data_IF_111740597961
#
_entry.id   IF_111740597961
#
_cell.length_a   1.000
_cell.length_b   1.000
_cell.length_c   1.000
_cell.angle_alpha   90.00
_cell.angle_beta   90.00
_cell.angle_gamma   90.00
#
_symmetry.space_group_name_H-M   'P 1'
#
loop_
_entity.id
_entity.type
_entity.pdbx_description
1 polymer ?
#
# COMPACT_ATOMS: atom_id res chain seq x y z
N UNK A 1 7.13 -24.66 4.58
CA UNK A 1 6.41 -25.13 3.68
C UNK A 1 6.52 -23.67 2.47
N UNK A 2 6.59 -23.75 1.61
CA UNK A 2 6.77 -23.05 0.28
C UNK A 2 5.30 -22.41 0.05
N UNK A 3 4.92 -20.43 0.34
CA UNK A 3 4.23 -20.18 -0.05
C UNK A 3 3.19 -20.02 -1.13
N UNK A 4 4.44 -21.13 -2.14
CA UNK A 4 3.67 -20.66 -3.42
C UNK A 4 3.06 -21.64 -3.96
N UNK A 5 1.92 -22.41 -5.14
CA UNK A 5 2.06 -23.43 -4.95
C UNK A 5 2.81 -24.37 -5.91
N UNK A 6 2.22 -25.85 -6.06
CA UNK A 6 3.30 -26.84 -6.79
C UNK A 6 3.71 -26.36 -8.09
N UNK A 7 2.58 -26.20 -9.02
CA UNK A 7 2.88 -25.99 -10.14
C UNK A 7 3.57 -24.60 -10.25
N UNK A 8 3.34 -23.46 -9.79
CA UNK A 8 4.16 -22.49 -10.12
C UNK A 8 5.72 -22.62 -8.95
N UNK A 9 6.01 -23.49 -8.08
CA UNK A 9 7.13 -23.53 -8.05
C UNK A 9 8.34 -24.46 -9.05
N UNK A 10 7.49 -25.19 -9.68
CA UNK A 10 7.68 -26.55 -11.12
C UNK A 10 8.06 -25.16 -11.96
N UNK A 11 7.43 -24.60 -12.34
CA UNK A 11 7.59 -23.24 -13.46
C UNK A 11 8.57 -22.33 -13.07
N UNK A 12 8.55 -22.20 -12.43
CA UNK A 12 9.90 -21.08 -11.85
C UNK A 12 10.98 -21.80 -11.55
N UNK A 13 11.17 -22.81 -11.29
CA UNK A 13 12.46 -23.83 -11.10
C UNK A 13 12.96 -24.55 -12.88
N UNK A 14 11.78 -24.10 -13.97
CA UNK A 14 12.18 -24.40 -15.33
C UNK A 14 13.76 -23.30 -15.77
N UNK A 15 13.90 -23.84 -16.58
CA UNK A 15 15.14 -23.40 -17.79
C UNK A 15 15.03 -22.08 -18.09
N UNK A 16 13.69 -21.73 -18.49
CA UNK A 16 13.07 -20.85 -19.05
C UNK A 16 11.80 -20.58 -18.38
N UNK A 17 11.10 -19.53 -17.22
CA UNK A 17 9.96 -18.91 -16.84
C UNK A 17 9.60 -17.86 -17.63
N UNK A 18 8.38 -18.50 -18.13
CA UNK A 18 7.75 -16.24 -18.39
C UNK A 18 6.89 -16.17 -17.30
N UNK A 19 7.22 -14.81 -16.41
CA UNK A 19 6.70 -14.39 -15.38
C UNK A 19 6.01 -13.54 -15.73
N UNK A 20 5.10 -12.93 -14.92
CA UNK A 20 4.38 -11.45 -15.05
C UNK A 20 4.13 -10.97 -13.96
N UNK A 21 4.28 -9.70 -13.52
CA UNK A 21 3.72 -9.07 -12.38
C UNK A 21 2.06 -8.84 -12.76
N UNK A 22 1.30 -8.52 -11.97
CA UNK A 22 0.17 -8.44 -12.19
C UNK A 22 -0.54 -6.84 -10.65
N UNK A 23 -1.43 -6.25 -11.10
CA UNK A 23 -1.83 -5.60 -9.93
C UNK A 23 -3.53 -5.20 -9.89
N UNK A 24 -3.85 -4.95 -8.45
CA UNK A 24 -5.30 -4.30 -8.80
C UNK A 24 -5.29 -3.51 -7.90
N UNK A 25 -5.71 -2.15 -7.90
CA UNK A 25 -5.80 -1.63 -7.33
C UNK A 25 -7.77 -0.81 -6.92
N UNK A 26 -8.28 -1.14 -5.84
CA UNK A 26 -9.43 -0.93 -5.83
C UNK A 26 -9.38 0.68 -5.27
N UNK A 27 -9.78 1.68 -6.62
CA UNK A 27 -9.87 3.03 -6.57
C UNK A 27 -11.54 3.61 -6.06
N UNK A 28 -11.67 4.58 -5.29
CA UNK A 28 -12.90 5.51 -5.46
C UNK A 28 -13.86 5.30 -6.41
N UNK A 29 -14.33 4.68 -7.02
CA UNK A 29 -15.90 4.79 -7.89
C UNK A 29 -15.51 3.28 -8.87
N UNK A 30 -14.37 2.81 -8.89
CA UNK A 30 -13.68 1.80 -9.88
C UNK A 30 -12.46 1.00 -9.43
N UNK A 31 -12.70 -0.25 -9.34
CA UNK A 31 -11.39 -0.85 -9.60
C UNK A 31 -10.24 -1.06 -11.03
N UNK A 32 -9.22 -1.11 -11.04
CA UNK A 32 -8.01 -1.05 -12.16
C UNK A 32 -7.36 -2.39 -12.17
N UNK A 33 -6.77 -2.98 -13.10
CA UNK A 33 -6.22 -4.20 -13.02
C UNK A 33 -5.38 -4.29 -14.30
N UNK A 34 -4.15 -3.93 -13.69
CA UNK A 34 -3.55 -3.60 -15.01
C UNK A 34 -2.00 -4.99 -14.82
N UNK A 35 -1.53 -5.17 -15.61
CA UNK A 35 -0.34 -6.14 -16.03
C UNK A 35 1.26 -5.67 -16.09
N UNK A 36 1.87 -5.70 -15.95
CA UNK A 36 3.25 -5.03 -16.06
C UNK A 36 3.57 -5.60 -17.57
N UNK A 37 3.20 -5.16 -18.44
CA UNK A 37 3.86 -5.71 -20.09
C UNK A 37 2.87 -5.60 -20.70
N UNK A 38 2.32 -5.40 -22.43
CA UNK A 38 1.37 -4.96 -23.29
C UNK A 38 0.59 -5.96 -23.80
N UNK A 39 0.26 -7.24 -23.11
CA UNK A 39 -0.76 -8.23 -22.84
C UNK A 39 -1.93 -8.11 -22.37
N UNK A 40 -2.53 -9.70 -21.66
CA UNK A 40 -3.62 -9.89 -20.67
C UNK A 40 -3.17 -10.93 -20.12
N UNK A 41 -3.82 -11.05 -18.95
CA UNK A 41 -3.94 -12.69 -18.33
C UNK A 41 -5.00 -12.57 -17.56
N UNK A 42 -5.25 -13.59 -17.23
CA UNK A 42 -6.64 -14.15 -16.82
C UNK A 42 -6.57 -14.98 -15.48
N UNK A 43 -6.49 -15.02 -14.48
CA UNK A 43 -6.65 -15.50 -13.02
C UNK A 43 -7.49 -15.68 -11.93
N UNK A 44 -8.13 -15.93 -11.05
CA UNK A 44 -8.84 -16.17 -10.21
C UNK A 44 -8.13 -15.45 -9.01
N UNK A 45 -8.92 -14.56 -8.42
CA UNK A 45 -8.60 -13.82 -7.31
C UNK A 45 -10.12 -13.40 -6.39
N UNK A 46 -9.80 -13.91 -5.31
CA UNK A 46 -10.66 -14.45 -4.44
C UNK A 46 -12.06 -15.36 -4.79
N UNK A 47 -11.88 -15.92 -5.49
CA UNK A 47 -12.83 -17.03 -6.49
C UNK A 47 -13.48 -16.97 -7.57
N UNK A 48 -13.27 -15.44 -7.90
CA UNK A 48 -13.51 -15.18 -9.08
C UNK A 48 -12.50 -14.77 -10.42
N UNK A 49 -12.50 -15.32 -11.85
CA UNK A 49 -11.78 -14.51 -12.53
C UNK A 49 -11.65 -13.73 -13.46
N UNK A 50 -10.79 -12.97 -12.86
CA UNK A 50 -10.21 -11.23 -13.63
C UNK A 50 -9.60 -11.64 -14.61
N UNK A 51 -9.51 -10.19 -15.64
CA UNK A 51 -8.72 -10.30 -16.38
C UNK A 51 -7.87 -8.70 -16.22
N UNK A 52 -6.91 -8.76 -16.79
CA UNK A 52 -5.48 -7.66 -16.29
C UNK A 52 -5.01 -7.44 -17.64
N UNK A 53 -4.81 -6.10 -17.65
CA UNK A 53 -4.24 -5.72 -19.31
C UNK A 53 -3.27 -4.89 -19.05
N UNK A 54 -2.53 -4.56 -20.36
CA UNK A 54 -0.97 -3.66 -19.97
C UNK A 54 -1.40 -2.16 -20.17
N UNK A 55 -2.63 -2.05 -20.14
CA UNK A 55 -3.39 -0.54 -20.57
C UNK A 55 -4.77 -0.38 -19.76
N UNK A 56 -4.83 0.95 -19.27
CA UNK A 56 -5.99 0.98 -19.35
C UNK A 56 -6.25 2.61 -18.88
N UNK A 57 -7.46 3.26 -20.18
CA UNK A 57 -7.63 4.10 -20.58
C UNK A 57 -7.67 5.81 -19.66
N UNK A 58 -8.11 5.20 -18.12
CA UNK A 58 -7.96 6.07 -17.12
C UNK A 58 -6.60 6.54 -16.40
N UNK A 59 -5.94 5.21 -16.04
CA UNK A 59 -4.93 5.00 -15.21
C UNK A 59 -3.69 5.65 -15.98
N UNK A 60 -4.18 4.67 -17.46
CA UNK A 60 -2.48 4.66 -18.17
C UNK A 60 -2.20 3.35 -18.29
N UNK A 61 -0.72 3.72 -18.42
CA UNK A 61 0.27 2.13 -18.77
C UNK A 61 1.30 2.05 -17.10
N UNK A 62 0.87 0.96 -16.75
CA UNK A 62 2.21 0.31 -15.39
C UNK A 62 3.64 0.18 -15.99
N UNK A 63 4.27 1.12 -15.28
CA UNK A 63 5.89 1.66 -16.03
C UNK A 63 6.59 1.07 -15.38
N UNK A 64 6.85 0.85 -14.14
CA UNK A 64 7.97 0.21 -13.21
C UNK A 64 7.04 -0.06 -11.73
N UNK A 65 7.43 -1.12 -11.05
CA UNK A 65 7.79 -1.64 -9.85
C UNK A 65 9.16 -1.72 -9.51
N UNK A 66 9.52 -0.46 -8.58
CA UNK A 66 11.07 -0.36 -8.18
C UNK A 66 11.36 -0.97 -7.08
N UNK A 67 10.86 -1.04 -5.87
CA UNK A 67 11.64 -1.61 -4.86
C UNK A 67 10.22 -2.02 -3.79
N UNK A 68 10.32 -3.30 -3.63
CA UNK A 68 9.46 -4.13 -2.47
C UNK A 68 10.98 -3.95 -1.11
N UNK A 69 10.47 -3.09 0.01
CA UNK A 69 10.95 -3.20 0.98
C UNK A 69 10.53 -4.11 2.34
N UNK A 70 11.25 -4.81 2.43
CA UNK A 70 11.01 -5.70 3.62
C UNK A 70 11.12 -4.73 4.55
N UNK A 71 10.49 -4.20 5.93
CA UNK A 71 10.70 -2.96 6.16
C UNK A 71 11.26 -4.10 7.76
N UNK A 72 12.05 -3.46 8.79
CA UNK A 72 12.87 -4.21 9.84
C UNK A 72 12.52 -2.93 10.65
N UNK A 73 11.72 -3.60 11.91
CA UNK A 73 11.98 -2.65 13.63
C UNK A 73 10.63 -1.92 13.12
N UNK A 74 10.80 -0.09 13.03
CA UNK A 74 10.01 0.46 13.49
C UNK A 74 9.39 0.74 11.87
N UNK A 75 9.49 0.46 10.67
CA UNK A 75 9.45 0.57 9.53
C UNK A 75 8.27 -0.88 8.95
N UNK A 76 7.36 -0.19 8.19
CA UNK A 76 6.34 -1.08 7.37
C UNK A 76 6.89 -1.50 6.32
N UNK A 77 6.93 -2.55 5.40
CA UNK A 77 6.95 -2.91 4.37
C UNK A 77 5.98 -2.29 3.34
N UNK A 78 6.92 -1.42 2.14
CA UNK A 78 6.43 -0.48 1.36
C UNK A 78 7.02 -1.24 0.05
N UNK A 79 5.93 -0.40 -0.89
CA UNK A 79 6.36 -0.66 -2.25
C UNK A 79 6.13 0.70 -2.96
N UNK A 80 7.02 0.94 -4.47
CA UNK A 80 7.02 2.73 -4.60
C UNK A 80 6.62 1.64 -6.00
N UNK A 81 5.50 2.70 -6.58
CA UNK A 81 4.85 2.38 -7.98
C UNK A 81 4.94 3.30 -8.85
N UNK A 82 4.91 3.67 -10.07
CA UNK A 82 5.20 4.55 -11.33
C UNK A 82 4.09 4.07 -12.34
N UNK A 83 3.21 5.11 -12.31
CA UNK A 83 2.39 5.35 -13.61
C UNK A 83 2.61 6.56 -14.63
N UNK A 84 2.27 6.11 -15.69
CA UNK A 84 1.90 7.36 -16.82
C UNK A 84 0.82 7.00 -17.25
N UNK A 85 0.18 8.30 -16.68
CA UNK A 85 -1.40 8.53 -17.24
C UNK A 85 -1.93 9.12 -18.89
N UNK A 86 -3.07 8.06 -19.28
CA UNK A 86 -3.25 8.40 -20.48
C UNK A 86 -3.46 9.85 -21.01
N UNK A 87 -3.58 10.71 -19.83
CA UNK A 87 -4.26 12.24 -20.03
C UNK A 87 -3.94 12.80 -18.53
N UNK A 88 -4.51 14.23 -19.20
CA UNK A 88 -4.43 15.05 -18.08
C UNK A 88 -5.00 14.92 -16.80
N UNK A 89 -6.27 14.31 -17.27
CA UNK A 89 -7.95 14.49 -16.41
C UNK A 89 -6.78 13.35 -15.48
N UNK A 90 -6.73 12.48 -16.36
CA UNK A 90 -6.30 11.20 -15.27
C UNK A 90 -4.82 11.17 -14.32
N UNK A 91 -4.18 12.45 -15.25
CA UNK A 91 -3.13 12.61 -13.93
C UNK A 91 -3.29 13.20 -12.53
N UNK A 92 -4.38 14.23 -12.66
CA UNK A 92 -4.98 14.95 -12.17
C UNK A 92 -6.11 13.77 -11.09
N UNK A 93 -6.56 13.13 -11.57
CA UNK A 93 -7.82 12.27 -10.87
C UNK A 93 -6.61 11.41 -10.15
N UNK A 94 -5.48 10.68 -10.52
CA UNK A 94 -4.70 9.59 -9.09
C UNK A 94 -3.74 10.66 -8.45
N UNK A 95 -3.65 11.47 -8.65
CA UNK A 95 -2.82 12.89 -7.66
C UNK A 95 -3.96 13.28 -6.68
N UNK A 96 -5.34 12.80 -6.63
CA UNK A 96 -6.23 13.20 -6.05
C UNK A 96 -6.04 12.90 -4.65
N UNK A 97 -6.26 13.54 -3.43
CA UNK A 97 -6.22 13.08 -1.87
C UNK A 97 -7.15 11.91 -1.49
N UNK A 98 -8.09 12.22 -2.05
CA UNK A 98 -9.20 10.80 -2.82
C UNK A 98 -9.36 9.45 -2.39
N UNK A 99 -7.95 9.60 -3.58
CA UNK A 99 -7.29 8.07 -3.89
C UNK A 99 -6.32 7.44 -2.37
N UNK A 100 -5.90 8.40 -1.63
CA UNK A 100 -4.98 7.77 -0.57
C UNK A 100 -5.70 6.65 0.39
N UNK A 101 -5.58 5.71 0.70
CA UNK A 101 -5.95 5.04 1.52
C UNK A 101 -6.82 3.58 0.70
N UNK A 102 -6.72 4.03 -0.48
CA UNK A 102 -7.63 2.28 -1.90
C UNK A 102 -6.33 1.40 -1.37
N UNK A 103 -6.96 0.38 -1.58
CA UNK A 103 -6.63 -0.72 -1.34
C UNK A 103 -5.61 -1.47 -2.33
N UNK A 104 -4.55 -1.82 -2.65
CA UNK A 104 -3.65 -2.47 -3.59
C UNK A 104 -3.41 -3.67 -3.20
N UNK A 105 -3.14 -4.40 -4.73
CA UNK A 105 -2.73 -5.73 -4.15
C UNK A 105 -1.90 -6.52 -5.45
N UNK A 106 -0.68 -6.79 -5.27
CA UNK A 106 0.46 -6.98 -5.94
C UNK A 106 0.43 -8.59 -6.15
N UNK A 107 0.56 -9.51 -7.52
CA UNK A 107 0.89 -10.77 -7.52
C UNK A 107 1.71 -10.55 -8.95
N UNK A 108 2.77 -12.22 -8.13
CA UNK A 108 3.95 -12.31 -9.06
C UNK A 108 3.44 -13.67 -9.76
N UNK A 109 3.21 -14.19 -11.12
CA UNK A 109 2.57 -15.35 -11.57
C UNK A 109 3.52 -16.18 -12.58
N UNK A 110 3.18 -17.27 -13.48
CA UNK A 110 4.53 -17.77 -14.74
C UNK A 110 3.38 -18.10 -15.12
N UNK A 111 3.48 -17.84 -16.56
CA UNK A 111 2.79 -18.37 -17.96
C UNK A 111 3.39 -19.22 -18.31
N UNK A 112 2.57 -20.33 -19.46
CA UNK A 112 2.63 -21.32 -20.20
C UNK A 112 3.22 -20.70 -21.30
N UNK A 113 4.54 -20.42 -22.49
CA UNK A 113 4.53 -20.16 -23.52
C UNK A 113 3.89 -20.44 -24.61
N UNK A 114 3.31 -21.14 -24.70
CA UNK A 114 2.95 -22.06 -25.65
C UNK A 114 1.03 -21.73 -25.77
N UNK A 115 0.68 -22.06 -24.14
CA UNK A 115 -0.95 -21.63 -24.26
C UNK A 115 -1.26 -20.43 -23.98
N UNK A 116 -0.41 -19.42 -23.36
CA UNK A 116 -0.33 -18.09 -22.31
C UNK A 116 -1.76 -17.80 -21.16
N UNK A 117 -1.81 -19.15 -20.63
CA UNK A 117 -2.50 -19.63 -19.49
C UNK A 117 -1.60 -19.47 -18.50
N UNK A 118 -2.74 -18.85 -17.39
CA UNK A 118 -1.33 -18.64 -16.29
C UNK A 118 -1.18 -20.38 -15.35
N UNK A 119 -0.05 -19.99 -15.21
CA UNK A 119 0.20 -21.80 -14.42
C UNK A 119 -0.20 -21.94 -12.70
N UNK A 120 -0.95 -22.77 -12.77
CA UNK A 120 -0.92 -22.26 -10.94
C UNK A 120 -1.59 -21.40 -10.63
N UNK A 121 -1.73 -20.91 -9.28
CA UNK A 121 -1.80 -19.93 -8.35
C UNK A 121 -0.60 -18.89 -8.23
N UNK A 122 -1.11 -17.60 -8.87
CA UNK A 122 -0.18 -16.40 -8.57
C UNK A 122 0.11 -16.38 -7.26
N UNK A 123 1.32 -16.30 -6.84
CA UNK A 123 2.04 -15.20 -5.67
C UNK A 123 1.42 -14.46 -5.00
N UNK A 124 0.71 -13.66 -4.30
CA UNK A 124 0.55 -12.33 -3.79
C UNK A 124 1.77 -12.02 -2.96
N UNK A 125 2.41 -10.69 -4.06
CA UNK A 125 3.44 -10.40 -3.27
C UNK A 125 3.06 -9.37 -2.31
N UNK A 126 2.29 -8.58 -2.72
CA UNK A 126 2.12 -7.47 -2.01
C UNK A 126 0.60 -6.98 -1.72
N UNK A 127 -0.08 -6.47 0.12
CA UNK A 127 -1.42 -6.21 -0.35
C UNK A 127 -1.34 -5.19 1.03
N UNK A 128 -1.52 -3.64 0.54
CA UNK A 128 -1.59 -2.05 1.01
C UNK A 128 -2.35 -1.43 0.73
N UNK A 129 -2.09 -0.05 1.18
CA UNK A 129 -2.97 1.05 0.83
C UNK A 129 -2.45 1.62 -0.10
N UNK A 130 -2.43 2.86 -0.58
CA UNK A 130 -2.05 3.61 -1.81
C UNK A 130 -1.66 5.20 -0.65
N UNK A 131 -0.40 5.65 -0.05
CA UNK A 131 0.05 6.79 0.39
C UNK A 131 -0.70 7.96 -0.54
N UNK A 132 0.18 9.38 -0.56
CA UNK A 132 0.52 10.55 -0.52
C UNK A 132 0.78 10.39 -2.63
N UNK A 133 0.59 10.84 -3.38
CA UNK A 133 1.00 10.54 -4.96
C UNK A 133 1.89 11.61 -5.19
N UNK A 134 2.65 11.49 -5.70
CA UNK A 134 3.74 12.62 -6.27
C UNK A 134 3.68 12.16 -7.78
N UNK A 135 2.87 13.81 -8.14
CA UNK A 135 2.97 13.95 -9.57
C UNK A 135 4.03 14.65 -10.02
N UNK A 136 5.32 13.98 -10.92
CA UNK A 136 6.68 14.47 -11.55
C UNK A 136 5.46 14.93 -13.33
N UNK A 137 6.26 15.98 -13.60
CA UNK A 137 6.22 16.74 -14.96
C UNK A 137 7.45 16.98 -15.48
N UNK A 138 7.82 16.51 -16.29
CA UNK A 138 9.17 16.82 -17.29
C UNK A 138 9.10 17.40 -18.73
N UNK A 139 9.90 17.85 -19.77
CA UNK A 139 9.55 18.11 -20.39
C UNK A 139 9.52 16.74 -21.88
N UNK A 140 9.35 15.20 -21.32
CA UNK A 140 8.97 14.09 -22.36
C UNK A 140 7.62 13.54 -21.72
N UNK A 141 7.07 13.98 -21.09
CA UNK A 141 5.86 13.47 -19.91
C UNK A 141 5.65 13.96 -19.05
N UNK A 142 4.13 13.22 -18.21
CA UNK A 142 4.07 13.33 -17.27
C UNK A 142 4.34 11.66 -16.36
N UNK A 143 4.55 11.60 -14.97
CA UNK A 143 4.41 10.42 -14.00
C UNK A 143 3.91 10.36 -13.12
N UNK A 144 3.20 9.91 -12.61
CA UNK A 144 2.35 9.58 -10.55
C UNK A 144 2.88 8.07 -10.47
N UNK A 145 4.19 9.11 -9.13
CA UNK A 145 4.27 7.68 -8.59
C UNK A 145 3.46 7.86 -7.05
N UNK A 146 3.53 6.50 -6.78
CA UNK A 146 2.68 5.97 -5.26
C UNK A 146 3.58 5.35 -4.45
N UNK A 147 3.63 5.90 -3.17
CA UNK A 147 4.40 4.55 -2.49
C UNK A 147 2.91 3.81 -1.55
N UNK A 148 2.94 2.75 -1.68
CA UNK A 148 2.11 1.62 -1.20
C UNK A 148 2.59 0.84 0.21
N UNK A 149 2.15 1.55 1.17
CA UNK A 149 2.40 1.21 2.92
C UNK A 149 1.56 -0.39 2.93
N UNK A 150 2.05 -1.24 3.66
CA UNK A 150 1.17 -2.33 4.44
C UNK A 150 0.36 -1.58 5.66
N UNK A 151 -0.62 -2.36 5.81
CA UNK A 151 -1.40 -1.51 6.76
C UNK A 151 -0.48 -2.08 8.22
N UNK A 152 0.44 -2.57 8.81
CA UNK A 152 1.56 -1.80 9.48
C UNK A 152 1.84 -1.05 9.84
N UNK A 153 2.03 -0.31 9.14
CA UNK A 153 2.15 1.65 9.01
C UNK A 153 1.74 2.07 10.24
N UNK A 154 -0.09 1.29 10.27
CA UNK A 154 -0.46 2.38 11.43
C UNK A 154 -0.28 1.95 13.15
N UNK A 155 0.71 1.03 13.29
CA UNK A 155 0.95 0.44 14.45
C UNK A 155 2.60 1.82 14.84
N UNK A 156 3.03 2.12 13.57
CA UNK A 156 3.67 3.04 13.70
C UNK A 156 3.57 4.71 13.96
N UNK A 157 2.05 4.86 13.83
CA UNK A 157 1.62 5.99 13.93
C UNK A 157 1.43 6.49 15.53
N UNK A 158 2.45 7.43 15.78
CA UNK A 158 2.54 7.67 17.00
C UNK A 158 1.46 9.02 17.85
N UNK A 159 0.53 8.83 18.60
CA UNK A 159 -0.62 10.05 18.84
C UNK A 159 0.41 10.73 19.93
N UNK A 160 1.39 11.63 19.66
CA UNK A 160 1.94 12.86 20.22
C UNK A 160 0.93 14.19 20.63
N UNK A 161 0.28 13.86 19.76
CA UNK A 161 -1.28 15.14 20.56
C UNK A 161 -1.93 14.81 21.11
N UNK A 162 -1.70 13.69 21.97
CA UNK A 162 -2.64 13.22 23.21
C UNK A 162 -2.80 13.80 24.02
N UNK A 163 -3.43 14.74 24.86
CA UNK A 163 -3.34 15.52 25.93
C UNK A 163 -4.43 14.96 27.42
N UNK A 164 -3.81 14.78 28.22
CA UNK A 164 -4.56 14.74 29.49
C UNK A 164 -5.39 15.97 29.76
N UNK A 165 -6.17 16.70 29.20
CA UNK A 165 -6.76 17.35 29.57
C UNK A 165 -8.29 17.41 29.10
N UNK A 166 -9.24 18.14 29.86
CA UNK A 166 -10.56 18.33 29.82
C UNK A 166 -11.39 18.64 28.36
N UNK A 167 -10.26 19.55 28.12
CA UNK A 167 -10.40 20.33 26.66
C UNK A 167 -10.07 19.20 25.34
N UNK A 168 -8.99 18.59 25.34
CA UNK A 168 -8.50 17.53 24.37
C UNK A 168 -9.90 16.38 24.44
N UNK A 169 -10.39 16.36 25.76
CA UNK A 169 -10.78 14.90 25.46
C UNK A 169 -12.33 15.02 25.27
N UNK A 170 -12.67 16.65 25.39
CA UNK A 170 -13.78 17.11 25.00
C UNK A 170 -14.19 17.61 23.35
N UNK A 171 -13.15 17.62 22.81
CA UNK A 171 -12.59 17.59 21.31
C UNK A 171 -13.10 16.62 20.56
N UNK A 172 -12.20 15.57 20.85
CA UNK A 172 -12.07 13.94 20.55
C UNK A 172 -13.58 13.72 20.87
N UNK A 173 -13.82 13.30 22.11
CA UNK A 173 -15.11 12.68 22.72
C UNK A 173 -15.68 13.38 23.54
N UNK A 174 -17.08 14.18 22.63
CA UNK A 174 -18.27 15.33 23.37
C UNK A 174 -19.20 14.21 24.47
N UNK A 175 -18.97 14.84 25.52
CA UNK A 175 -19.51 14.48 26.46
C UNK A 175 -18.81 13.83 27.97
N UNK A 176 -17.35 13.27 27.38
CA UNK A 176 -16.44 12.16 28.48
C UNK A 176 -16.07 13.30 29.29
N UNK A 177 -16.57 12.14 30.72
CA UNK A 177 -16.40 13.33 32.01
C UNK A 177 -15.31 12.92 32.63
N UNK A 178 -14.01 11.80 32.08
CA UNK A 178 -13.02 11.17 32.37
C UNK A 178 -11.91 12.08 32.94
N UNK A 179 -11.49 13.84 32.22
CA UNK A 179 -10.94 14.60 32.55
C UNK A 179 -11.45 16.23 33.04
N UNK A 180 -13.03 15.69 33.31
CA UNK A 180 -13.34 16.93 33.80
C UNK A 180 -12.87 17.53 34.98
N UNK A 181 -12.37 16.61 35.97
CA UNK A 181 -11.88 17.19 37.05
C UNK A 181 -10.39 17.29 37.55
N UNK A 182 -9.44 16.66 36.50
CA UNK A 182 -8.34 16.70 35.88
C UNK A 182 -7.75 17.95 36.32
N UNK A 183 -7.02 18.80 37.21
CA UNK A 183 -6.72 19.95 37.92
C UNK A 183 -4.92 20.24 37.74
N UNK A 184 -4.53 19.01 37.95
CA UNK A 184 -2.90 18.69 37.99
C UNK A 184 -2.40 17.99 36.59
N UNK A 185 -2.35 18.57 35.64
CA UNK A 185 -1.13 17.58 34.60
C UNK A 185 -0.25 18.24 34.48
N UNK A 186 0.34 19.34 35.36
CA UNK A 186 1.93 19.56 35.32
C UNK A 186 2.83 18.86 36.49
N UNK A 187 2.16 18.20 36.94
CA UNK A 187 2.86 17.11 38.38
C UNK A 187 3.59 15.45 37.34
N UNK A 188 4.92 15.66 36.88
CA UNK A 188 4.94 13.89 36.76
C UNK A 188 5.40 13.36 38.33
N UNK A 189 4.17 12.89 38.31
CA UNK A 189 4.70 11.85 39.58
C UNK A 189 5.17 10.14 38.94
N UNK A 190 6.56 10.18 39.72
CA UNK A 190 6.96 8.97 39.51
C UNK A 190 6.68 7.95 40.31
N UNK A 191 6.29 6.87 39.86
CA UNK A 191 5.66 5.14 40.69
C UNK A 191 6.93 4.81 41.36
N UNK A 192 7.13 4.66 42.24
CA UNK A 192 8.24 3.69 43.19
C UNK A 192 9.27 4.59 43.45
N UNK A 193 9.39 5.57 43.38
CA UNK A 193 10.54 6.60 43.70
C UNK A 193 10.22 8.19 43.58
N UNK A 194 10.46 9.36 43.95
CA UNK A 194 10.39 10.67 44.04
C UNK A 194 10.94 11.04 43.19
N UNK A 195 12.27 11.01 42.21
CA UNK A 195 12.33 10.81 41.27
C UNK A 195 13.36 9.98 40.77
N UNK A 196 13.67 9.30 39.70
CA UNK A 196 14.62 8.98 39.22
C UNK A 196 15.90 8.96 38.89
N UNK A 197 17.06 8.52 39.39
CA UNK A 197 18.33 9.29 38.92
C UNK A 197 18.77 9.60 37.81
N UNK A 198 18.90 11.44 37.21
CA UNK A 198 19.39 10.77 35.52
C UNK A 198 18.17 12.14 35.05
N UNK A 199 16.96 12.04 35.22
CA UNK A 199 15.93 13.30 34.78
C UNK A 199 16.17 14.39 35.26
N UNK A 200 16.85 15.45 34.58
CA UNK A 200 16.98 16.55 34.44
C UNK A 200 15.89 17.54 33.85
N UNK A 201 15.20 18.36 34.63
CA UNK A 201 13.86 19.72 34.31
C UNK A 201 14.27 19.97 33.04
#
# INVERSE_FOLDING_TARGET
MSQMSPAMEAALGADRAMIFGAIRMDLPGRTVRLLVGSGFVRFSVDGTVETFTGSDDVVGVFSAIDTLTDGMGDEAPALSLTFIPAKDAAAAQLASVAMQGSPVRLWLGAIDPMSGLVIGDPLLLFNGLLDVASLKVSSTGRTVDYEITSIFEDFFLSDDGARLSDTFHQYLWPDELGCAFVTYVAQQIYWGTSSPDGVRR
#
